data_IF_278599603504
#
_entry.id   IF_278599603504
#
_cell.length_a   1.000
_cell.length_b   1.000
_cell.length_c   1.000
_cell.angle_alpha   90.00
_cell.angle_beta   90.00
_cell.angle_gamma   90.00
#
_symmetry.space_group_name_H-M   'P 1'
#
loop_
_entity.id
_entity.type
_entity.pdbx_description
1 polymer ?
#
# COMPACT_ATOMS: atom_id res chain seq x y z
N UNK A 1 -11.46 14.77 -8.69
CA UNK A 1 -11.02 15.19 -7.45
C UNK A 1 -8.90 15.08 -8.10
N UNK A 2 -8.64 16.20 -7.61
CA UNK A 2 -7.06 16.27 -7.42
C UNK A 2 -6.17 15.31 -6.88
N UNK A 3 -5.45 14.57 -6.99
CA UNK A 3 -4.72 14.10 -6.16
C UNK A 3 -3.98 14.60 -5.01
N UNK A 4 -3.30 15.65 -5.35
CA UNK A 4 -2.64 16.56 -3.72
C UNK A 4 -3.61 17.67 -3.56
N UNK A 5 -4.01 17.53 -2.39
CA UNK A 5 -4.88 18.62 -2.00
C UNK A 5 -4.69 19.31 -0.72
N UNK A 6 -4.59 20.85 -1.16
CA UNK A 6 -4.52 21.85 -0.11
C UNK A 6 -5.63 21.80 0.51
N UNK A 7 -5.47 21.55 2.31
CA UNK A 7 -6.74 22.58 3.10
C UNK A 7 -6.59 21.64 4.24
N UNK A 8 -7.59 22.27 5.41
CA UNK A 8 -7.89 21.21 6.38
C UNK A 8 -8.45 19.98 6.45
N UNK A 9 -7.96 18.87 6.82
CA UNK A 9 -8.40 17.45 6.83
C UNK A 9 -8.16 17.50 8.03
N UNK A 10 -9.13 16.11 8.96
CA UNK A 10 -8.63 15.12 9.98
C UNK A 10 -8.76 14.21 9.12
N UNK A 11 -7.49 13.44 9.69
CA UNK A 11 -6.20 11.99 9.39
C UNK A 11 -7.19 10.94 9.53
N UNK A 12 -7.46 9.50 9.13
CA UNK A 12 -7.81 8.72 9.95
C UNK A 12 -7.71 8.17 11.92
N UNK A 13 -6.50 8.63 11.87
CA UNK A 13 -5.87 8.76 12.99
C UNK A 13 -6.42 10.01 14.18
N UNK A 14 -7.26 10.82 13.36
CA UNK A 14 -7.96 11.96 14.57
C UNK A 14 -7.01 13.71 14.27
N UNK A 15 -5.84 13.31 13.58
CA UNK A 15 -4.86 14.35 13.77
C UNK A 15 -5.16 15.11 12.47
N UNK A 16 -5.20 16.93 12.46
CA UNK A 16 -5.07 17.60 11.96
C UNK A 16 -3.87 17.53 10.61
N UNK A 17 -4.60 17.78 9.15
CA UNK A 17 -3.59 17.86 8.18
C UNK A 17 -3.91 19.06 7.18
N UNK A 18 -2.85 19.87 6.99
CA UNK A 18 -3.14 20.91 6.14
C UNK A 18 -3.09 20.61 4.30
N UNK A 19 -2.96 19.34 4.33
CA UNK A 19 -3.16 18.41 2.89
C UNK A 19 -2.75 16.95 2.62
N UNK A 20 -3.54 16.64 1.84
CA UNK A 20 -3.75 14.71 1.88
C UNK A 20 -3.52 14.61 0.07
N UNK A 21 -3.51 13.20 0.45
CA UNK A 21 -3.40 12.39 -0.98
C UNK A 21 -4.50 11.79 -1.07
N UNK A 22 -5.42 12.49 -2.08
CA UNK A 22 -6.29 11.66 -2.69
C UNK A 22 -6.08 10.62 -3.94
N UNK A 23 -6.24 9.39 -3.27
CA UNK A 23 -6.06 8.58 -4.47
C UNK A 23 -7.02 7.89 -4.95
N UNK A 24 -8.30 8.49 -4.64
CA UNK A 24 -9.89 8.49 -5.61
C UNK A 24 -9.30 9.13 -6.42
N UNK A 25 -8.32 9.72 -6.68
CA UNK A 25 -8.02 11.12 -8.12
C UNK A 25 -7.49 10.42 -9.00
N UNK A 26 -6.96 8.88 -8.89
CA UNK A 26 -5.78 8.21 -10.18
C UNK A 26 -7.05 7.11 -10.63
N UNK A 27 -6.34 7.97 -12.32
CA UNK A 27 -7.50 6.73 -12.88
C UNK A 27 -6.91 5.61 -13.30
N UNK A 28 -7.94 4.65 -13.57
CA UNK A 28 -7.84 2.97 -13.60
C UNK A 28 -6.35 2.76 -14.52
N UNK A 29 -6.57 3.63 -15.56
CA UNK A 29 -5.33 3.51 -16.33
C UNK A 29 -4.05 3.51 -15.81
N UNK A 30 -3.83 4.90 -14.47
CA UNK A 30 -2.84 5.10 -13.85
C UNK A 30 -2.53 3.82 -12.69
N UNK A 31 -3.72 2.88 -12.62
CA UNK A 31 -3.60 2.06 -11.13
C UNK A 31 -3.19 0.64 -11.84
N UNK A 32 -2.94 0.62 -13.28
CA UNK A 32 -2.27 -0.33 -13.86
C UNK A 32 -0.96 -0.25 -14.22
N UNK A 33 -0.53 1.46 -14.48
CA UNK A 33 0.70 1.51 -14.27
C UNK A 33 1.53 1.29 -13.47
N UNK A 34 0.76 1.81 -12.66
CA UNK A 34 1.40 1.46 -10.47
C UNK A 34 1.54 -0.01 -10.48
N UNK A 35 0.48 -0.59 -10.81
CA UNK A 35 0.73 -2.23 -10.58
C UNK A 35 1.96 -2.95 -11.29
N UNK A 36 2.25 -2.13 -12.45
CA UNK A 36 3.04 -2.96 -13.51
C UNK A 36 4.53 -2.09 -12.82
N UNK A 37 4.96 -1.12 -12.23
CA UNK A 37 5.99 -0.51 -11.70
C UNK A 37 6.34 -1.40 -11.11
N UNK A 38 5.25 -1.79 -9.78
CA UNK A 38 5.35 -2.49 -8.71
C UNK A 38 5.63 -4.10 -8.81
N UNK A 39 5.22 -4.38 -9.65
CA UNK A 39 5.62 -5.94 -10.20
C UNK A 39 7.20 -6.24 -10.58
N UNK A 40 7.41 -5.32 -11.72
CA UNK A 40 8.88 -4.72 -11.65
C UNK A 40 9.63 -5.05 -10.86
N UNK A 41 9.58 -4.48 -9.37
CA UNK A 41 10.30 -4.53 -8.35
C UNK A 41 10.43 -5.55 -7.58
N UNK A 42 9.16 -6.29 -7.39
CA UNK A 42 8.85 -6.89 -6.37
C UNK A 42 9.42 -8.68 -6.76
N UNK A 43 9.38 -8.91 -5.41
CA UNK A 43 9.44 -10.46 -5.59
C UNK A 43 8.41 -11.06 -6.32
N UNK A 44 8.82 -12.26 -6.75
CA UNK A 44 7.25 -13.13 -7.00
C UNK A 44 6.25 -13.52 -6.23
N UNK A 45 5.11 -12.85 -6.32
CA UNK A 45 4.03 -12.89 -5.49
C UNK A 45 2.69 -13.67 -5.84
N UNK A 46 2.16 -14.76 -5.48
CA UNK A 46 0.67 -15.65 -5.25
C UNK A 46 -0.45 -15.20 -5.47
N UNK A 47 -0.33 -13.65 -4.42
CA UNK A 47 -1.65 -13.49 -4.60
C UNK A 47 -1.34 -12.29 -4.12
N UNK A 48 -2.36 -10.60 -4.48
CA UNK A 48 -2.15 -9.90 -3.72
C UNK A 48 -4.01 -8.79 -2.75
N UNK A 49 -3.21 -8.60 -1.76
CA UNK A 49 -4.45 -8.50 -1.10
C UNK A 49 -4.50 -6.91 -0.68
N UNK A 50 -5.38 -6.23 -0.81
CA UNK A 50 -5.58 -4.67 -0.79
C UNK A 50 -6.26 -3.88 0.79
N UNK A 51 -5.43 -3.43 1.77
CA UNK A 51 -6.19 -2.72 2.73
C UNK A 51 -7.42 -2.59 2.34
N UNK A 52 -8.54 -2.17 3.29
CA UNK A 52 -10.04 -1.52 2.53
C UNK A 52 -9.60 -0.31 3.27
N UNK A 53 -10.24 0.75 2.42
CA UNK A 53 -10.48 0.99 0.91
C UNK A 53 -9.47 1.13 0.12
N UNK A 54 -8.19 1.82 0.44
CA UNK A 54 -7.57 2.68 -0.53
C UNK A 54 -6.87 1.76 -1.45
N UNK A 55 -6.30 0.63 -0.64
CA UNK A 55 -5.29 -0.46 -1.19
C UNK A 55 -6.25 -1.61 -1.88
N UNK A 56 -7.71 -1.35 -2.42
CA UNK A 56 -8.20 -2.80 -3.42
C UNK A 56 -7.82 -1.95 -4.65
N UNK A 57 -7.98 -1.16 -5.02
CA UNK A 57 -7.18 -0.75 -7.15
C UNK A 57 -6.37 -1.24 -6.69
N UNK A 58 -5.33 -1.04 -6.43
CA UNK A 58 -4.07 -1.43 -6.02
C UNK A 58 -3.92 -2.73 -6.72
N UNK A 59 -4.47 -3.14 -5.55
CA UNK A 59 -4.92 -4.90 -5.73
C UNK A 59 -5.15 -5.99 -7.02
N UNK A 60 -6.64 -5.25 -7.13
CA UNK A 60 -6.56 -5.58 -8.30
C UNK A 60 -6.02 -5.65 -9.83
N UNK A 61 -5.50 -4.86 -9.57
CA UNK A 61 -4.15 -4.24 -11.00
C UNK A 61 -3.71 -5.16 -10.54
N UNK A 62 -2.31 -5.34 -9.42
CA UNK A 62 -1.97 -6.47 -8.83
C UNK A 62 -2.13 -7.75 -9.39
N UNK A 63 -2.70 -8.06 -8.86
CA UNK A 63 -3.08 -9.66 -9.25
C UNK A 63 -2.98 -10.38 -10.66
N UNK A 64 -2.78 -9.34 -11.57
CA UNK A 64 -2.80 -9.76 -12.88
C UNK A 64 -1.41 -10.49 -13.39
N UNK A 65 -0.41 -10.23 -12.24
CA UNK A 65 1.36 -10.69 -12.39
C UNK A 65 1.61 -11.40 -11.26
N UNK A 66 0.20 -12.01 -10.64
CA UNK A 66 0.28 -12.82 -9.29
C UNK A 66 0.96 -14.30 -10.35
N UNK A 67 1.84 -15.52 -9.81
CA UNK A 67 2.41 -16.21 -10.31
C UNK A 67 2.30 -17.81 -9.00
N UNK A 68 2.13 -18.96 -9.28
CA UNK A 68 1.85 -19.38 -8.33
C UNK A 68 2.29 -19.76 -7.41
N UNK A 69 3.83 -19.82 -7.43
CA UNK A 69 5.17 -20.29 -6.20
C UNK A 69 5.38 -19.04 -6.23
N UNK A 70 4.84 -17.54 -5.81
CA UNK A 70 5.18 -16.17 -5.15
C UNK A 70 4.66 -16.47 -3.27
N UNK A 71 5.07 -15.31 -2.94
CA UNK A 71 4.91 -14.95 -1.38
C UNK A 71 3.62 -13.86 -1.93
N UNK A 72 2.22 -13.90 -0.58
CA UNK A 72 1.44 -13.31 -0.54
C UNK A 72 2.12 -11.80 -0.43
N UNK A 73 1.35 -10.81 -1.14
CA UNK A 73 1.49 -9.56 -0.69
C UNK A 73 0.38 -9.18 -0.74
N UNK A 74 0.68 -8.17 0.45
CA UNK A 74 -0.31 -6.82 0.90
C UNK A 74 -0.08 -5.28 0.70
N UNK A 75 -1.61 -4.63 0.25
CA UNK A 75 -0.69 -3.53 -0.08
C UNK A 75 -1.85 -2.29 0.09
N UNK A 76 -1.51 -1.00 -0.34
CA UNK A 76 -2.19 -0.08 0.68
C UNK A 76 -1.64 1.28 -0.58
N UNK A 77 -2.27 2.11 -0.55
CA UNK A 77 -2.51 3.23 -1.57
C UNK A 77 -1.41 4.02 -0.74
N UNK A 78 -1.35 4.67 0.55
CA UNK A 78 -0.93 5.72 1.60
C UNK A 78 -0.32 5.12 2.60
N UNK A 79 1.19 5.10 2.66
CA UNK A 79 1.43 4.58 4.45
C UNK A 79 1.78 5.98 4.94
N UNK A 80 1.69 5.42 5.94
CA UNK A 80 1.50 6.68 7.15
C UNK A 80 2.19 5.96 8.25
N UNK A 81 1.66 5.56 9.41
CA UNK A 81 2.58 4.99 10.28
C UNK A 81 2.67 3.29 10.00
N UNK A 82 1.88 3.14 9.32
CA UNK A 82 2.08 1.52 9.28
C UNK A 82 1.34 0.23 9.96
N UNK A 83 0.33 1.30 10.94
CA UNK A 83 -0.22 0.63 11.62
C UNK A 83 -1.85 0.01 11.07
N UNK A 84 -1.97 0.10 9.83
CA UNK A 84 -3.24 -0.44 8.68
C UNK A 84 -2.61 -1.78 8.38
N UNK A 85 -1.35 -1.57 8.14
CA UNK A 85 -0.47 -2.75 7.40
C UNK A 85 -0.58 -3.92 8.89
N UNK A 86 0.12 -3.86 10.31
CA UNK A 86 0.21 -4.63 10.70
C UNK A 86 -1.03 -5.20 11.48
N UNK A 87 -2.38 -4.15 11.38
CA UNK A 87 -3.44 -4.67 11.90
C UNK A 87 -4.22 -5.54 10.49
N UNK A 88 -4.00 -5.39 9.52
CA UNK A 88 -4.17 -6.14 8.41
C UNK A 88 -3.73 -7.70 8.42
N UNK A 89 -2.25 -7.51 8.35
CA UNK A 89 -1.42 -8.68 8.32
C UNK A 89 -1.81 -9.70 9.36
N UNK A 90 -2.47 -9.06 10.96
CA UNK A 90 -2.49 -9.79 12.13
C UNK A 90 -3.79 -10.34 12.00
N UNK A 91 -4.87 -9.90 10.80
CA UNK A 91 -6.06 -10.78 11.25
C UNK A 91 -6.06 -11.67 10.12
N UNK A 92 -5.29 -11.32 8.60
CA UNK A 92 -5.41 -11.89 7.84
C UNK A 92 -4.86 -13.60 7.72
N UNK A 93 -3.45 -12.77 8.81
CA UNK A 93 -2.65 -14.18 8.81
C UNK A 93 -2.27 -14.61 10.52
N UNK A 94 -3.08 -15.16 11.13
CA UNK A 94 -3.26 -15.52 12.26
C UNK A 94 -1.79 -16.92 12.61
N UNK A 95 -1.14 -16.85 13.40
CA UNK A 95 -0.17 -17.11 14.26
C UNK A 95 0.79 -17.79 13.24
N UNK A 96 1.42 -16.49 12.33
CA UNK A 96 2.67 -16.62 11.55
C UNK A 96 3.40 -15.40 12.27
N UNK A 97 4.25 -16.06 13.51
CA UNK A 97 5.33 -15.07 13.83
C UNK A 97 6.47 -15.13 13.25
N UNK A 98 6.55 -16.00 12.31
CA UNK A 98 7.30 -16.33 10.92
C UNK A 98 6.83 -15.65 9.46
N UNK A 99 5.50 -15.19 9.46
CA UNK A 99 5.11 -14.63 8.56
C UNK A 99 4.97 -13.40 7.74
N UNK A 100 5.26 -12.63 9.34
CA UNK A 100 5.44 -11.21 8.68
C UNK A 100 6.89 -11.00 7.82
N UNK A 101 7.32 -11.78 8.02
CA UNK A 101 8.92 -11.70 6.92
C UNK A 101 8.24 -12.19 5.67
N UNK A 102 7.26 -13.55 5.58
CA UNK A 102 7.32 -14.21 4.38
C UNK A 102 5.94 -13.36 3.22
N UNK A 103 5.36 -12.62 4.11
CA UNK A 103 4.45 -11.57 3.35
C UNK A 103 5.18 -10.02 2.65
N UNK A 104 5.18 -9.97 1.32
CA UNK A 104 5.87 -8.70 0.75
C UNK A 104 4.49 -7.47 0.86
N UNK A 105 5.19 -6.54 1.21
CA UNK A 105 4.38 -5.56 1.58
C UNK A 105 4.44 -3.90 1.22
N UNK A 106 3.81 -3.22 -0.04
CA UNK A 106 3.81 -2.46 -0.86
C UNK A 106 2.98 -1.37 -1.03
N UNK A 107 3.09 -0.03 -0.40
CA UNK A 107 2.15 1.25 -0.57
C UNK A 107 2.78 2.37 -2.46
N UNK A 108 1.86 3.15 -2.46
CA UNK A 108 2.50 3.72 -3.65
C UNK A 108 3.52 4.72 -3.06
N UNK A 109 2.59 5.65 -2.34
CA UNK A 109 2.77 7.39 -1.35
C UNK A 109 3.26 6.38 -0.06
N UNK A 110 4.58 6.80 0.57
CA UNK A 110 4.81 6.96 2.02
C UNK A 110 4.96 8.39 2.31
N UNK A 111 4.35 8.83 3.38
CA UNK A 111 4.87 10.16 4.14
C UNK A 111 6.01 9.84 4.99
N UNK A 112 6.57 9.31 5.38
CA UNK A 112 7.54 8.83 5.97
C UNK A 112 8.14 7.85 5.83
N UNK A 113 9.07 7.87 5.84
CA UNK A 113 10.34 6.30 5.48
C UNK A 113 9.45 5.12 6.05
N UNK A 114 9.07 4.20 5.18
CA UNK A 114 8.52 2.99 5.48
C UNK A 114 9.31 1.93 7.13
N UNK A 115 8.53 1.34 7.44
CA UNK A 115 9.30 0.44 8.48
C UNK A 115 8.44 -1.05 8.66
N UNK A 116 9.18 -2.21 8.82
CA UNK A 116 8.03 -3.14 8.76
C UNK A 116 8.45 -4.30 7.51
N UNK A 117 9.21 -3.47 7.00
CA UNK A 117 9.61 -4.64 5.45
C UNK A 117 8.43 -3.52 4.69
N UNK A 118 8.13 -2.80 4.79
CA UNK A 118 7.00 -2.29 3.45
C UNK A 118 7.95 -1.77 2.91
N UNK A 119 7.86 -1.66 1.72
CA UNK A 119 8.02 -1.08 0.18
C UNK A 119 7.16 0.29 0.19
N UNK A 120 7.40 1.18 -0.91
CA UNK A 120 6.55 2.39 -1.33
C UNK A 120 7.40 2.72 -2.78
N UNK A 121 6.81 2.95 -3.39
CA UNK A 121 6.87 3.89 -5.10
C UNK A 121 8.19 5.17 -4.78
N UNK A 122 6.80 5.48 -3.95
CA UNK A 122 7.46 7.26 -3.39
C UNK A 122 6.96 7.81 -1.95
N UNK A 123 8.65 7.57 -1.54
CA UNK A 123 8.56 8.20 -0.06
C UNK A 123 8.93 9.65 0.12
N UNK A 124 8.44 10.78 0.61
CA UNK A 124 8.59 11.67 1.29
C UNK A 124 9.52 11.73 1.90
N UNK A 125 10.86 12.85 2.11
CA UNK A 125 11.88 13.15 2.55
C UNK A 125 11.79 13.02 3.99
N UNK A 126 12.25 11.89 4.86
CA UNK A 126 11.97 11.70 6.13
C UNK A 126 12.40 13.62 6.21
N UNK A 127 11.39 13.93 7.93
CA UNK A 127 12.31 14.54 9.09
C UNK A 127 13.43 14.31 9.26
#
# INVERSE_FOLDING_TARGET
>A
MDLFQKGNFISHAGLPLKWKIECDAISDKEWETLAFIISEMSMPFSKVMGIPRGGIKLANALNKYAQPTGLPMVVDDVYTTGTSFKDFVHKEFPGTWIGSYSIQKWCIFARRMPQWGIKALFTMPGL
#
